data_IF_895326275958
#
_entry.id   IF_895326275958
#
_cell.length_a   1.000
_cell.length_b   1.000
_cell.length_c   1.000
_cell.angle_alpha   90.00
_cell.angle_beta   90.00
_cell.angle_gamma   90.00
#
_symmetry.space_group_name_H-M   'P 1'
#
loop_
_entity.id
_entity.type
_entity.pdbx_description
1 polymer ?
#
# COMPACT_ATOMS: atom_id res chain seq x y z
N UNK A 1 16.10 -18.07 17.78
CA UNK A 1 16.76 -16.57 17.84
C UNK A 1 17.14 -15.81 16.61
N UNK A 2 16.63 -14.76 16.82
CA UNK A 2 16.61 -14.18 15.30
C UNK A 2 18.09 -13.53 15.17
N UNK A 3 18.55 -13.57 13.85
CA UNK A 3 20.23 -13.15 13.66
C UNK A 3 19.86 -11.28 13.54
N UNK A 4 21.37 -10.57 13.68
CA UNK A 4 21.59 -9.48 13.73
C UNK A 4 21.32 -9.12 12.24
N UNK A 5 21.31 -10.42 11.47
CA UNK A 5 21.03 -9.63 9.72
C UNK A 5 19.28 -9.63 9.81
N UNK A 6 18.24 -10.33 10.59
CA UNK A 6 16.94 -10.13 10.53
C UNK A 6 16.44 -8.51 10.70
N UNK A 7 17.33 -8.23 11.80
CA UNK A 7 17.18 -6.71 12.21
C UNK A 7 17.41 -5.65 11.75
N UNK A 8 18.61 -6.37 10.90
CA UNK A 8 19.05 -4.71 9.54
C UNK A 8 17.86 -4.97 8.46
N UNK A 9 16.95 -6.21 8.21
CA UNK A 9 15.99 -6.23 7.18
C UNK A 9 15.03 -5.50 7.88
N UNK A 10 14.59 -5.75 9.40
CA UNK A 10 13.07 -5.04 9.63
C UNK A 10 13.44 -3.62 9.43
N UNK A 11 14.73 -3.10 10.19
CA UNK A 11 14.92 -1.21 10.43
C UNK A 11 15.12 -1.04 8.93
N UNK A 12 15.19 -1.47 7.65
CA UNK A 12 15.19 -1.03 6.35
C UNK A 12 14.34 -0.97 5.42
N UNK A 13 13.26 -2.26 6.21
CA UNK A 13 11.61 -2.36 5.36
C UNK A 13 10.83 -2.18 6.24
N UNK A 14 11.04 -1.88 7.27
CA UNK A 14 10.01 -1.23 8.17
C UNK A 14 8.98 -0.03 7.96
N UNK A 15 7.89 -0.42 7.70
CA UNK A 15 6.53 -0.37 7.51
C UNK A 15 6.62 1.40 8.03
N UNK A 16 6.75 2.46 7.51
CA UNK A 16 5.97 4.09 8.33
C UNK A 16 4.62 3.68 7.82
N UNK A 17 3.77 3.38 8.74
CA UNK A 17 2.45 3.44 9.05
C UNK A 17 1.94 4.53 9.17
N UNK A 18 1.60 5.60 8.36
CA UNK A 18 0.46 7.38 8.77
C UNK A 18 -0.54 7.14 8.42
N UNK A 19 -1.18 6.66 9.34
CA UNK A 19 -2.65 7.10 9.54
C UNK A 19 -3.25 8.87 9.74
N UNK A 20 -4.22 9.02 8.54
CA UNK A 20 -4.96 10.24 8.97
C UNK A 20 -5.88 10.44 10.11
N UNK A 21 -5.98 11.61 10.42
CA UNK A 21 -7.62 11.65 11.98
C UNK A 21 -8.21 11.67 11.21
N UNK A 22 -8.78 10.13 11.65
CA UNK A 22 -10.12 9.56 11.55
C UNK A 22 -10.51 8.10 10.87
N UNK A 23 -8.78 7.75 10.30
CA UNK A 23 -8.92 6.47 9.46
C UNK A 23 -9.12 5.11 10.37
N UNK A 24 -10.16 4.62 10.00
CA UNK A 24 -10.51 3.06 10.47
C UNK A 24 -9.35 2.43 10.47
N UNK A 25 -8.43 1.94 11.15
CA UNK A 25 -7.39 0.90 10.97
C UNK A 25 -7.99 0.01 11.72
N UNK A 26 -8.70 -1.27 11.11
CA UNK A 26 -8.98 -2.24 12.04
C UNK A 26 -8.22 -3.40 11.81
N UNK A 27 -7.51 -3.88 12.92
CA UNK A 27 -6.78 -5.29 12.68
C UNK A 27 -7.51 -6.19 11.92
N UNK A 28 -7.10 -6.27 10.54
CA UNK A 28 -7.01 -7.12 9.49
C UNK A 28 -5.78 -7.53 8.96
N UNK A 29 -5.91 -9.01 8.52
CA UNK A 29 -4.65 -9.63 7.58
C UNK A 29 -4.08 -8.97 6.43
N UNK A 30 -3.15 -8.76 6.19
CA UNK A 30 -2.45 -7.74 5.34
C UNK A 30 -2.97 -8.18 3.85
N UNK A 31 -3.17 -9.84 3.79
CA UNK A 31 -3.53 -10.50 2.61
C UNK A 31 -4.60 -9.86 2.26
N UNK A 32 -5.69 -9.89 2.92
CA UNK A 32 -6.92 -9.44 3.21
C UNK A 32 -7.49 -7.86 3.12
N UNK A 33 -6.52 -7.33 3.20
CA UNK A 33 -6.09 -5.52 3.35
C UNK A 33 -6.06 -5.64 1.78
N UNK A 34 -4.77 -5.88 1.25
CA UNK A 34 -4.30 -5.62 -0.11
C UNK A 34 -5.09 -6.19 -1.09
N UNK A 35 -5.84 -7.45 -1.09
CA UNK A 35 -6.96 -7.35 -2.08
C UNK A 35 -8.06 -6.65 -2.54
N UNK A 36 -8.58 -6.03 -1.15
CA UNK A 36 -9.63 -4.84 -0.84
C UNK A 36 -8.92 -3.52 -1.59
N UNK A 37 -7.82 -3.25 -1.97
CA UNK A 37 -6.97 -2.05 -2.13
C UNK A 37 -6.66 -1.79 -3.90
N UNK A 38 -6.90 -0.67 -4.03
CA UNK A 38 -6.01 -0.61 -5.59
C UNK A 38 -4.62 -0.01 -5.01
N UNK A 39 -3.35 0.07 -6.00
CA UNK A 39 -2.10 0.84 -6.43
C UNK A 39 -2.30 2.02 -7.04
N UNK A 40 -1.80 2.85 -6.65
CA UNK A 40 -1.80 4.36 -7.15
C UNK A 40 -0.33 4.63 -6.94
N UNK A 41 0.20 5.48 -8.07
CA UNK A 41 1.37 6.13 -8.21
C UNK A 41 0.63 7.57 -8.51
N UNK A 42 1.79 8.40 -7.42
CA UNK A 42 1.76 9.75 -7.57
C UNK A 42 3.27 10.42 -8.03
N UNK A 43 2.91 10.90 -8.76
CA UNK A 43 4.08 11.85 -8.97
C UNK A 43 4.08 13.49 -8.90
N UNK A 44 5.58 14.02 -8.22
CA UNK A 44 5.57 15.42 -8.17
C UNK A 44 4.41 16.06 -9.09
N UNK A 45 3.88 17.21 -8.67
CA UNK A 45 2.74 17.88 -9.49
C UNK A 45 1.84 17.32 -10.77
N UNK A 46 1.56 16.01 -10.47
CA UNK A 46 0.48 15.26 -11.48
C UNK A 46 -0.25 14.54 -10.59
N UNK A 47 -1.50 14.64 -10.88
CA UNK A 47 -2.48 13.53 -10.31
C UNK A 47 -2.46 12.33 -10.39
N UNK A 48 -2.30 11.81 -9.06
CA UNK A 48 -2.28 9.94 -8.69
C UNK A 48 -3.03 9.29 -9.99
N UNK A 49 -2.23 8.23 -10.44
CA UNK A 49 -2.79 7.18 -11.59
C UNK A 49 -3.27 5.83 -10.76
N UNK A 50 -3.92 5.14 -11.63
CA UNK A 50 -4.09 4.00 -10.55
C UNK A 50 -2.80 2.70 -11.38
N UNK A 51 -2.64 2.14 -10.85
CA UNK A 51 -1.39 1.21 -11.42
C UNK A 51 -1.88 0.08 -11.53
N UNK A 52 -2.58 -0.49 -9.86
CA UNK A 52 -3.29 -1.98 -10.68
C UNK A 52 -4.91 -1.47 -9.67
N UNK A 53 -5.51 -2.05 -10.22
CA UNK A 53 -7.22 -2.58 -9.93
C UNK A 53 -7.63 -3.33 -8.46
N UNK A 54 -8.44 -3.03 -8.02
CA UNK A 54 -8.84 -3.53 -6.85
C UNK A 54 -9.03 -4.98 -7.24
N UNK A 55 -8.92 -6.02 -6.57
CA UNK A 55 -9.38 -7.22 -6.48
C UNK A 55 -8.15 -7.62 -7.67
N UNK A 56 -7.47 -7.28 -8.13
CA UNK A 56 -6.00 -7.58 -9.08
C UNK A 56 -4.52 -7.38 -8.58
N UNK A 57 -4.65 -6.83 -6.84
CA UNK A 57 -3.65 -6.48 -6.32
C UNK A 57 -3.48 -7.47 -5.36
N UNK A 58 -2.46 -8.07 -5.37
CA UNK A 58 -2.19 -9.29 -4.68
C UNK A 58 -0.42 -8.72 -3.64
N UNK A 59 -0.12 -9.64 -3.13
CA UNK A 59 0.85 -9.79 -2.19
C UNK A 59 2.08 -9.47 -3.00
N UNK A 60 1.74 -10.85 -3.89
CA UNK A 60 3.23 -11.06 -4.75
C UNK A 60 3.23 -9.93 -6.12
N UNK A 61 1.94 -9.47 -6.73
CA UNK A 61 1.82 -8.66 -7.29
C UNK A 61 2.28 -6.94 -6.75
N UNK A 62 2.31 -6.89 -5.75
CA UNK A 62 2.86 -5.91 -5.01
C UNK A 62 4.26 -5.79 -4.56
N UNK A 63 4.91 -6.97 -4.10
CA UNK A 63 6.31 -6.94 -4.28
C UNK A 63 7.39 -7.11 -5.68
N UNK A 64 6.73 -7.22 -7.01
CA UNK A 64 7.05 -7.27 -7.69
C UNK A 64 7.23 -5.93 -8.42
N UNK A 65 6.38 -4.68 -8.29
CA UNK A 65 6.53 -3.11 -8.52
C UNK A 65 7.57 -2.51 -8.11
N UNK A 66 8.64 -2.45 -9.51
CA UNK A 66 9.67 -1.63 -9.49
C UNK A 66 9.42 -0.18 -9.45
N UNK A 67 9.66 0.47 -8.30
CA UNK A 67 9.84 1.65 -7.62
C UNK A 67 10.17 2.83 -8.14
N UNK A 68 10.55 3.13 -9.72
CA UNK A 68 11.63 3.05 -10.76
C UNK A 68 11.57 4.92 -10.68
N UNK A 69 10.94 5.99 -10.55
CA UNK A 69 10.79 6.51 -10.92
C UNK A 69 11.34 7.61 -9.81
N UNK A 70 12.30 8.34 -9.60
CA UNK A 70 12.72 9.27 -9.00
C UNK A 70 11.40 10.18 -8.20
N UNK A 71 10.97 10.26 -6.64
CA UNK A 71 9.83 11.46 -6.36
C UNK A 71 8.63 10.55 -6.57
N UNK A 72 8.58 9.87 -6.70
CA UNK A 72 7.12 9.10 -7.23
C UNK A 72 6.52 8.27 -5.52
N UNK A 73 5.62 8.75 -5.58
CA UNK A 73 5.10 8.16 -4.25
C UNK A 73 3.65 7.53 -4.55
N UNK A 74 3.98 5.76 -4.31
CA UNK A 74 3.28 5.01 -4.20
C UNK A 74 2.45 4.64 -3.29
N UNK A 75 1.19 4.27 -3.38
CA UNK A 75 0.25 3.91 -1.99
C UNK A 75 -1.07 3.24 -2.36
N UNK A 76 -1.49 2.53 -1.43
CA UNK A 76 -2.88 1.92 -1.26
C UNK A 76 -3.84 2.95 -0.90
N UNK A 77 -4.82 2.50 -2.00
CA UNK A 77 -6.22 3.16 -1.73
C UNK A 77 -7.03 1.97 -1.51
N UNK A 78 -7.82 1.57 -0.01
CA UNK A 78 -8.82 1.42 0.23
C UNK A 78 -9.79 2.12 -0.28
N UNK A 79 -10.99 1.46 -1.44
CA UNK A 79 -12.21 1.57 -1.56
C UNK A 79 -12.84 3.09 -1.23
N UNK A 80 -12.95 4.03 -1.16
CA UNK A 80 -14.04 5.31 -0.70
C UNK A 80 -15.02 4.50 -0.83
N UNK A 81 -16.03 5.17 0.38
CA UNK A 81 -16.98 4.97 0.84
C UNK A 81 -18.20 4.17 -0.31
N UNK A 82 -18.04 2.91 0.62
CA UNK A 82 -19.46 2.10 -0.63
C UNK A 82 -19.69 3.33 -1.40
N UNK A 83 -20.22 3.07 -2.72
CA UNK A 83 -21.03 2.70 -3.66
C UNK A 83 -22.38 1.92 -2.39
N UNK A 84 -22.87 2.81 -1.79
CA UNK A 84 -24.26 2.70 -0.79
C UNK A 84 -25.25 2.68 -1.82
N UNK A 85 -25.58 2.28 -2.79
CA UNK A 85 -26.51 2.34 -3.79
C UNK A 85 -27.99 2.90 -2.88
N UNK A 86 -28.30 3.97 -3.36
CA UNK A 86 -29.61 4.67 -2.54
C UNK A 86 -30.87 3.84 -3.28
#
# INVERSE_FOLDING_TARGET
MSSPLDLALLERYEPVLRFTRGEQFFPMGARAYVRACSLWAQQADRPAVRVVEEAQLTLDRLAQQTYDAPRTVYFLKLIDPLNLRE
#
